data_IF_132354848726
#
_entry.id   IF_132354848726
#
_cell.length_a   1.000
_cell.length_b   1.000
_cell.length_c   1.000
_cell.angle_alpha   90.00
_cell.angle_beta   90.00
_cell.angle_gamma   90.00
#
_symmetry.space_group_name_H-M   'P 1'
#
loop_
_entity.id
_entity.type
_entity.pdbx_description
1 polymer ?
#
# COMPACT_ATOMS: atom_id res chain seq x y z
N UNK A 1 -24.78 2.59 40.66
CA UNK A 1 -25.73 3.60 40.26
C UNK A 1 -25.60 4.94 40.02
N UNK A 2 -25.10 5.40 38.82
CA UNK A 2 -24.83 6.47 38.58
C UNK A 2 -26.11 6.51 37.66
N UNK A 3 -27.32 7.48 37.85
CA UNK A 3 -28.09 8.40 36.89
C UNK A 3 -27.03 9.01 35.97
N UNK A 4 -28.07 8.37 34.32
CA UNK A 4 -27.39 9.48 33.47
C UNK A 4 -28.84 9.93 32.74
N UNK A 5 -29.31 11.32 33.07
CA UNK A 5 -30.35 12.12 32.59
C UNK A 5 -30.32 13.48 31.66
N UNK A 6 -29.63 12.86 30.68
CA UNK A 6 -30.81 14.22 29.39
C UNK A 6 -29.84 13.67 28.18
N UNK A 7 -31.63 13.62 27.55
CA UNK A 7 -31.59 13.71 25.80
C UNK A 7 -30.41 14.54 25.40
N UNK A 8 -29.64 14.50 24.59
CA UNK A 8 -29.48 15.05 23.45
C UNK A 8 -29.80 15.12 21.80
N UNK A 9 -31.14 15.98 21.59
CA UNK A 9 -31.89 15.59 20.29
C UNK A 9 -30.86 15.46 19.11
N UNK A 10 -30.98 14.69 18.39
CA UNK A 10 -30.39 14.54 16.88
C UNK A 10 -30.37 14.99 16.02
N UNK A 11 -29.24 16.06 16.22
CA UNK A 11 -28.68 16.57 14.90
C UNK A 11 -27.20 16.97 14.38
N UNK A 12 -26.46 15.82 14.78
CA UNK A 12 -25.08 15.71 14.55
C UNK A 12 -24.95 15.26 13.57
N UNK A 13 -24.74 15.91 11.88
CA UNK A 13 -24.22 15.13 10.70
C UNK A 13 -22.59 14.54 11.35
N UNK A 14 -23.37 13.10 10.86
CA UNK A 14 -22.14 12.56 11.35
C UNK A 14 -20.92 12.55 10.53
N UNK A 15 -19.75 12.99 11.37
CA UNK A 15 -18.64 13.23 10.44
C UNK A 15 -18.33 11.68 10.28
N UNK A 16 -18.56 11.47 8.88
CA UNK A 16 -17.20 10.71 8.20
C UNK A 16 -15.98 10.74 9.22
N UNK A 17 -15.31 10.08 9.59
CA UNK A 17 -13.73 10.05 10.15
C UNK A 17 -13.32 10.23 9.06
N UNK A 18 -12.28 11.31 9.35
CA UNK A 18 -11.02 11.55 8.18
C UNK A 18 -10.48 10.75 7.18
N UNK A 19 -11.17 9.82 6.43
CA UNK A 19 -10.46 8.56 5.40
C UNK A 19 -9.07 9.42 5.22
N UNK A 20 -7.66 8.89 5.26
CA UNK A 20 -6.89 8.94 5.17
C UNK A 20 -6.59 9.33 3.39
N UNK A 21 -6.06 10.58 3.09
CA UNK A 21 -6.14 10.76 1.55
C UNK A 21 -4.94 9.39 0.86
N UNK A 22 -5.26 9.24 -0.37
CA UNK A 22 -4.63 8.37 -1.30
C UNK A 22 -3.15 8.94 -1.51
N UNK A 23 -1.88 8.58 -2.11
CA UNK A 23 -0.80 9.60 -2.34
C UNK A 23 -0.50 8.25 -3.49
N UNK A 24 -1.96 7.64 -4.32
CA UNK A 24 -1.64 6.73 -5.47
C UNK A 24 -0.65 7.03 -6.64
N UNK A 25 -0.47 8.30 -7.19
CA UNK A 25 0.44 8.30 -8.21
C UNK A 25 2.19 8.43 -7.49
N UNK A 26 2.30 8.18 -6.42
CA UNK A 26 3.93 7.78 -5.77
C UNK A 26 3.93 5.98 -6.20
N UNK A 27 3.41 5.57 -6.07
CA UNK A 27 2.74 4.24 -6.20
C UNK A 27 3.39 3.62 -7.80
N UNK A 28 2.08 4.00 -8.25
CA UNK A 28 2.75 4.39 -10.05
C UNK A 28 4.55 4.44 -10.73
N UNK A 29 4.87 5.65 -10.23
CA UNK A 29 5.93 6.06 -10.31
C UNK A 29 7.01 5.19 -9.92
N UNK A 30 6.62 4.81 -8.21
CA UNK A 30 8.05 3.53 -8.36
C UNK A 30 7.76 2.42 -9.32
N UNK A 31 6.73 2.08 -9.26
CA UNK A 31 6.33 0.34 -9.98
C UNK A 31 6.87 0.59 -11.36
N UNK A 32 6.30 1.87 -12.10
CA UNK A 32 6.91 2.27 -13.52
C UNK A 32 7.86 1.96 -13.59
N UNK A 33 9.04 2.50 -12.60
CA UNK A 33 10.33 2.40 -13.02
C UNK A 33 11.46 1.30 -12.67
N UNK A 34 10.47 0.10 -12.40
CA UNK A 34 10.90 -1.26 -12.33
C UNK A 34 11.39 -1.54 -13.41
N UNK A 35 12.53 -2.42 -14.01
CA UNK A 35 13.16 -2.44 -15.19
C UNK A 35 12.81 -4.09 -15.31
N UNK A 36 11.63 -4.81 -15.78
CA UNK A 36 11.20 -6.11 -15.93
C UNK A 36 11.97 -6.88 -16.62
N UNK A 37 12.41 -7.73 -16.68
CA UNK A 37 13.46 -8.83 -17.23
C UNK A 37 12.35 -9.95 -18.18
N UNK A 38 12.17 -9.76 -19.53
CA UNK A 38 11.15 -10.65 -20.38
C UNK A 38 12.12 -11.81 -21.22
N UNK A 39 11.24 -12.82 -21.91
CA UNK A 39 12.33 -13.30 -22.61
C UNK A 39 12.87 -12.86 -23.92
N UNK A 40 12.26 -11.77 -24.35
CA UNK A 40 12.50 -10.60 -25.23
C UNK A 40 13.55 -9.84 -24.70
N UNK A 41 14.37 -9.45 -23.15
CA UNK A 41 14.98 -8.86 -23.10
C UNK A 41 14.38 -8.31 -21.54
N UNK A 42 15.30 -6.91 -21.23
CA UNK A 42 14.59 -6.00 -20.27
C UNK A 42 13.58 -5.10 -21.12
N UNK A 43 12.83 -4.54 -20.11
CA UNK A 43 12.01 -2.75 -20.48
C UNK A 43 11.26 -2.99 -19.20
N UNK A 44 11.17 -1.17 -19.26
CA UNK A 44 11.00 -0.43 -18.35
C UNK A 44 9.17 -0.65 -17.81
N UNK A 45 8.58 -0.98 -16.81
CA UNK A 45 7.88 -1.35 -16.69
C UNK A 45 6.07 -0.53 -16.88
N UNK A 46 6.62 0.35 -16.80
CA UNK A 46 5.76 1.80 -17.84
C UNK A 46 5.66 1.42 -19.56
N UNK A 47 6.39 0.82 -19.98
CA UNK A 47 5.81 0.68 -20.93
C UNK A 47 5.35 -1.08 -21.23
N UNK A 48 5.36 -1.77 -20.42
CA UNK A 48 4.67 -3.64 -20.36
C UNK A 48 3.40 -2.98 -19.80
N UNK A 49 2.57 -4.05 -20.86
CA UNK A 49 0.99 -3.60 -20.12
C UNK A 49 0.60 -5.52 -19.89
N UNK A 50 -0.11 -4.96 -18.39
CA UNK A 50 -0.72 -6.77 -18.50
C UNK A 50 -2.33 -6.39 -18.06
N UNK A 51 -2.51 -7.49 -19.43
CA UNK A 51 -3.87 -7.69 -19.67
C UNK A 51 -4.41 -8.45 -18.40
N UNK A 52 -5.58 -8.06 -17.68
CA UNK A 52 -6.17 -8.85 -16.78
C UNK A 52 -7.45 -9.04 -17.20
N UNK A 53 -7.93 -10.54 -16.45
CA UNK A 53 -9.63 -11.24 -16.38
C UNK A 53 -10.54 -10.28 -16.65
N UNK A 54 -10.39 -9.21 -15.61
CA UNK A 54 -11.37 -8.11 -15.53
C UNK A 54 -11.69 -6.95 -16.47
N UNK A 55 -10.48 -7.03 -17.69
CA UNK A 55 -10.37 -6.65 -18.97
C UNK A 55 -9.65 -5.49 -18.78
N UNK A 56 -9.21 -4.74 -17.73
CA UNK A 56 -8.19 -3.95 -17.64
C UNK A 56 -7.03 -4.07 -18.08
N UNK A 57 -5.99 -3.00 -18.54
CA UNK A 57 -5.16 -3.08 -19.21
C UNK A 57 -4.08 -2.31 -18.69
N UNK A 58 -2.98 -2.55 -17.36
CA UNK A 58 -2.94 -1.79 -16.43
C UNK A 58 -1.04 -1.97 -16.65
N UNK A 59 -0.38 -0.48 -16.47
CA UNK A 59 0.99 -0.74 -15.90
C UNK A 59 1.41 -1.61 -14.09
N UNK A 60 2.38 -2.04 -14.34
CA UNK A 60 3.36 -2.26 -12.95
C UNK A 60 3.00 -1.50 -12.11
N UNK A 61 2.94 -0.24 -11.97
CA UNK A 61 2.56 1.05 -11.20
C UNK A 61 1.54 0.94 -10.96
N UNK A 62 0.98 1.09 -11.64
CA UNK A 62 -1.07 1.27 -12.36
C UNK A 62 -1.70 -0.13 -11.23
N UNK A 63 -1.10 -1.00 -11.31
CA UNK A 63 -1.67 -2.03 -10.32
C UNK A 63 -0.93 -2.16 -9.08
N UNK A 64 0.59 -1.45 -8.73
CA UNK A 64 0.66 -1.01 -7.20
C UNK A 64 0.01 0.06 -6.82
N UNK A 65 -0.60 0.82 -7.14
CA UNK A 65 -1.22 2.25 -7.30
C UNK A 65 -3.13 1.57 -6.82
N UNK A 66 -3.53 0.76 -6.88
CA UNK A 66 -4.96 -0.17 -7.13
C UNK A 66 -5.19 -1.02 -5.95
N UNK A 67 -4.00 -1.58 -5.61
CA UNK A 67 -3.78 -2.83 -4.83
C UNK A 67 -4.01 -1.82 -3.38
N UNK A 68 -4.58 -2.93 -2.70
CA UNK A 68 -4.85 -2.25 -0.97
C UNK A 68 -6.11 -1.43 -0.47
N UNK A 69 -5.42 -0.29 -1.81
CA UNK A 69 -6.52 0.79 -1.45
C UNK A 69 -7.76 0.95 -1.79
N UNK A 70 -7.99 0.28 -2.92
CA UNK A 70 -8.86 0.69 -4.10
C UNK A 70 -9.58 -0.91 -4.21
N UNK A 71 -8.66 -2.04 -4.23
CA UNK A 71 -8.76 -3.40 -4.50
C UNK A 71 -8.49 -4.41 -3.43
N UNK A 72 -9.11 -4.54 -2.38
CA UNK A 72 -9.03 -5.44 -1.24
C UNK A 72 -10.10 -6.43 -0.83
N UNK A 73 -10.25 -6.58 0.47
CA UNK A 73 -11.32 -7.64 1.26
C UNK A 73 -11.88 -6.79 2.52
N UNK A 74 -12.57 -7.48 2.88
CA UNK A 74 -13.06 -7.26 4.48
C UNK A 74 -11.91 -8.07 5.53
N UNK A 75 -11.11 -8.80 4.87
CA UNK A 75 -10.57 -9.91 5.70
C UNK A 75 -8.89 -9.31 5.60
N UNK A 76 -8.13 -8.72 6.06
CA UNK A 76 -6.80 -8.44 6.20
C UNK A 76 -6.06 -9.32 6.01
N UNK A 77 -5.28 -9.78 5.34
CA UNK A 77 -4.34 -10.70 4.66
C UNK A 77 -3.58 -11.01 5.91
N UNK A 78 -3.01 -10.20 6.76
CA UNK A 78 -1.33 -10.19 7.78
C UNK A 78 -2.52 -11.09 9.37
N UNK A 79 -3.85 -10.94 9.41
CA UNK A 79 -4.81 -12.02 10.56
C UNK A 79 -4.39 -12.98 10.83
N UNK A 80 -4.53 -14.00 10.01
CA UNK A 80 -4.36 -15.14 9.93
C UNK A 80 -3.00 -15.69 10.95
N UNK A 81 -3.26 -16.60 11.31
CA UNK A 81 -1.60 -16.78 12.13
C UNK A 81 -0.94 -17.96 11.13
N UNK A 82 -1.82 -18.56 10.17
CA UNK A 82 -1.52 -19.75 9.36
C UNK A 82 -1.27 -19.15 7.96
N UNK A 83 0.04 -19.88 7.25
CA UNK A 83 0.13 -19.18 5.67
C UNK A 83 -0.63 -19.28 4.64
N UNK A 84 -1.43 -20.99 4.80
CA UNK A 84 -2.48 -20.93 3.81
C UNK A 84 -3.57 -20.06 4.21
N UNK A 85 -4.11 -19.85 4.79
CA UNK A 85 -5.08 -18.65 5.19
C UNK A 85 -4.98 -17.32 4.76
N UNK A 86 -3.38 -17.13 5.15
CA UNK A 86 -2.97 -16.12 4.46
C UNK A 86 -3.01 -15.59 3.15
N UNK A 87 -2.55 -16.53 2.37
CA UNK A 87 -2.48 -17.03 0.80
C UNK A 87 -3.45 -16.93 0.24
N UNK A 88 -4.88 -17.59 0.65
CA UNK A 88 -6.38 -17.21 0.30
C UNK A 88 -6.49 -15.94 0.39
N UNK A 89 -6.53 -15.58 1.58
CA UNK A 89 -6.78 -13.64 1.69
C UNK A 89 -6.03 -12.48 0.87
N UNK A 90 -4.92 -13.17 0.81
CA UNK A 90 -4.12 -12.66 -0.56
C UNK A 90 -4.71 -12.74 -2.16
N UNK A 91 -4.85 -14.31 -2.36
CA UNK A 91 -5.70 -14.36 -3.47
C UNK A 91 -7.15 -13.30 -3.77
N UNK A 92 -8.17 -13.54 -2.76
CA UNK A 92 -9.16 -13.18 -2.66
C UNK A 92 -8.97 -11.77 -2.76
N UNK A 93 -7.97 -10.97 -2.10
CA UNK A 93 -7.97 -9.42 -2.49
C UNK A 93 -7.62 -9.23 -4.31
N UNK A 94 -6.50 -9.49 -4.78
CA UNK A 94 -5.95 -9.72 -5.62
C UNK A 94 -7.21 -10.00 -6.51
N UNK A 95 -7.93 -11.09 -6.46
CA UNK A 95 -9.29 -11.40 -7.99
C UNK A 95 -9.83 -10.70 -7.92
N UNK A 96 -10.65 -9.16 -6.80
CA UNK A 96 -11.06 -8.65 -6.53
C UNK A 96 -10.34 -7.76 -8.08
N UNK A 97 -9.04 -7.37 -7.99
CA UNK A 97 -9.02 -6.47 -9.39
C UNK A 97 -8.79 -7.40 -10.44
N UNK A 98 -8.53 -8.74 -10.61
CA UNK A 98 -7.80 -8.91 -11.40
C UNK A 98 -8.78 -10.32 -12.49
N UNK A 99 -10.09 -10.39 -11.73
CA UNK A 99 -11.19 -11.37 -12.21
C UNK A 99 -12.22 -10.64 -12.87
N UNK A 100 -12.99 -11.17 -13.81
CA UNK A 100 -14.33 -10.49 -14.33
C UNK A 100 -15.19 -10.44 -13.51
N UNK A 101 -15.86 -9.50 -12.84
CA UNK A 101 -17.34 -8.57 -12.27
C UNK A 101 -18.11 -8.11 -12.82
N UNK A 102 -19.50 -7.96 -12.19
CA UNK A 102 -20.45 -6.79 -12.93
C UNK A 102 -19.83 -5.53 -13.18
N UNK A 103 -18.70 -4.95 -12.24
CA UNK A 103 -18.53 -3.97 -12.49
C UNK A 103 -16.87 -3.18 -12.75
N UNK A 104 -16.35 -4.54 -13.50
CA UNK A 104 -15.05 -3.91 -13.90
C UNK A 104 -15.35 -4.30 -15.42
N UNK A 105 -14.59 -3.56 -16.39
CA UNK A 105 -13.67 -2.77 -16.17
C UNK A 105 -14.04 -1.44 -15.84
N UNK A 106 -14.95 -1.44 -15.73
CA UNK A 106 -15.46 0.38 -15.79
C UNK A 106 -15.35 0.89 -14.51
N UNK A 107 -15.21 0.67 -13.60
CA UNK A 107 -15.49 0.79 -12.56
C UNK A 107 -13.56 0.95 -11.99
N UNK A 108 -12.62 0.38 -12.84
CA UNK A 108 -10.87 0.39 -12.59
C UNK A 108 -10.77 1.30 -13.51
N UNK A 109 -11.06 1.58 -14.63
CA UNK A 109 -11.35 3.26 -15.51
C UNK A 109 -11.44 4.23 -14.84
N UNK A 110 -12.75 4.08 -13.88
CA UNK A 110 -12.90 5.23 -13.22
C UNK A 110 -12.40 5.69 -12.23
N UNK A 111 -11.70 4.97 -11.96
CA UNK A 111 -10.28 5.04 -10.40
C UNK A 111 -9.63 5.41 -11.29
N UNK A 112 -9.02 5.15 -11.80
CA UNK A 112 -7.99 4.82 -12.82
C UNK A 112 -7.49 6.86 -13.33
N UNK A 113 -8.79 6.90 -13.89
CA UNK A 113 -8.70 8.43 -14.24
C UNK A 113 -9.00 9.43 -13.51
N UNK A 114 -9.08 9.09 -11.67
CA UNK A 114 -8.90 9.85 -10.60
C UNK A 114 -7.78 10.36 -10.31
N UNK A 115 -7.25 8.76 -10.42
CA UNK A 115 -5.82 8.98 -10.08
C UNK A 115 -4.66 9.63 -11.02
N UNK A 116 -5.40 9.12 -12.72
CA UNK A 116 -4.20 10.41 -13.21
C UNK A 116 -4.49 12.19 -13.51
N UNK A 117 -6.08 12.43 -12.84
CA UNK A 117 -6.37 13.75 -12.76
C UNK A 117 -5.19 14.24 -11.03
N UNK A 118 -4.94 13.47 -10.28
CA UNK A 118 -4.58 13.44 -8.94
C UNK A 118 -3.19 14.03 -9.59
N UNK A 119 -2.43 13.06 -10.26
CA UNK A 119 -1.04 13.00 -10.46
C UNK A 119 -1.25 14.17 -11.67
N UNK A 120 -1.76 14.45 -12.78
CA UNK A 120 -1.52 15.79 -13.04
C UNK A 120 -1.51 16.95 -12.59
N UNK A 121 -2.07 17.42 -11.49
CA UNK A 121 -2.39 17.95 -10.39
C UNK A 121 -1.01 18.30 -9.33
N UNK A 122 -0.47 17.08 -8.97
CA UNK A 122 0.97 17.12 -8.50
C UNK A 122 1.68 17.61 -9.68
N UNK A 123 1.82 16.96 -10.89
CA UNK A 123 2.83 17.38 -11.72
C UNK A 123 2.31 18.63 -11.83
N UNK A 124 1.13 19.97 -11.44
CA UNK A 124 1.42 20.81 -11.69
C UNK A 124 1.40 21.67 -10.83
N UNK A 125 1.66 21.68 -9.34
CA UNK A 125 2.19 22.18 -8.28
C UNK A 125 3.23 21.90 -8.20
N UNK A 126 4.21 20.88 -8.65
CA UNK A 126 5.96 20.87 -9.06
C UNK A 126 6.11 22.23 -9.47
N UNK A 127 5.46 21.76 -10.71
CA UNK A 127 6.15 23.39 -12.03
C UNK A 127 5.98 24.58 -11.59
N UNK A 128 4.71 24.64 -10.58
CA UNK A 128 4.34 26.16 -9.91
C UNK A 128 5.11 26.51 -8.58
N UNK A 129 5.59 25.33 -7.70
CA UNK A 129 6.39 25.20 -6.65
C UNK A 129 5.52 25.72 -5.48
N UNK A 130 4.33 24.75 -5.73
CA UNK A 130 3.88 24.89 -4.74
C UNK A 130 3.56 23.67 -4.13
N UNK A 131 3.31 23.92 -2.88
CA UNK A 131 3.56 22.80 -1.76
C UNK A 131 2.14 21.71 -2.10
N UNK A 132 2.96 20.08 -2.42
CA UNK A 132 2.12 18.52 -3.08
C UNK A 132 1.57 18.31 -1.98
N UNK A 133 1.87 18.82 -1.03
CA UNK A 133 1.07 18.47 0.06
C UNK A 133 -0.89 18.89 0.48
N UNK A 134 -0.97 19.91 0.04
CA UNK A 134 -1.84 20.55 -0.43
C UNK A 134 -3.12 20.22 -1.56
N UNK A 135 -2.23 19.49 -2.75
CA UNK A 135 -2.72 18.91 -3.95
C UNK A 135 -3.78 17.71 -2.75
N UNK A 136 -2.79 17.40 -2.31
CA UNK A 136 -3.20 15.72 -1.44
C UNK A 136 -3.89 16.40 -0.37
N UNK A 137 -4.18 16.87 0.10
CA UNK A 137 -5.19 17.00 1.39
C UNK A 137 -6.74 17.78 1.41
N UNK A 138 -6.68 18.27 -0.46
CA UNK A 138 -7.73 18.38 -1.27
C UNK A 138 -9.36 16.99 -0.94
N UNK A 139 -9.96 17.48 -0.14
CA UNK A 139 -11.28 16.51 0.29
C UNK A 139 -11.74 16.13 -1.20
N UNK A 140 -11.99 16.61 -2.44
CA UNK A 140 -12.32 16.11 -3.60
C UNK A 140 -11.65 15.09 -4.20
N UNK A 141 -10.62 14.47 -3.85
CA UNK A 141 -9.69 13.27 -4.13
C UNK A 141 -11.08 12.29 -3.67
N UNK A 142 -10.79 12.12 -1.97
CA UNK A 142 -11.59 11.18 -1.45
C UNK A 142 -12.81 11.35 -1.60
N UNK A 143 -13.62 12.44 -1.93
CA UNK A 143 -15.29 12.12 -2.64
C UNK A 143 -15.37 11.59 -3.78
N UNK A 144 -14.63 11.89 -4.70
CA UNK A 144 -14.30 11.13 -6.24
C UNK A 144 -14.18 9.54 -6.03
N UNK A 145 -13.25 9.01 -4.80
CA UNK A 145 -13.02 7.71 -4.84
C UNK A 145 -13.80 7.36 -3.88
N UNK A 146 -15.04 7.62 -3.17
CA UNK A 146 -15.61 7.13 -2.59
C UNK A 146 -17.37 6.69 -3.52
N UNK A 147 -17.04 8.11 -4.39
CA UNK A 147 -18.28 7.73 -5.31
C UNK A 147 -17.91 7.09 -6.46
N UNK A 148 -16.84 6.40 -6.62
CA UNK A 148 -16.37 5.66 -7.59
C UNK A 148 -16.73 4.30 -7.11
N UNK A 149 -16.46 3.83 -5.89
CA UNK A 149 -16.40 2.66 -5.08
C UNK A 149 -17.96 2.06 -4.90
N UNK A 150 -18.92 3.08 -4.17
CA UNK A 150 -20.46 2.93 -3.63
C UNK A 150 -21.33 1.73 -4.12
N UNK A 151 -21.32 1.42 -5.57
CA UNK A 151 -21.71 0.27 -5.88
C UNK A 151 -21.33 -0.67 -5.47
N UNK A 152 -20.28 -0.80 -4.67
CA UNK A 152 -20.25 -2.10 -4.25
C UNK A 152 -21.02 -2.24 -2.99
N UNK A 153 -21.36 -1.53 -2.22
CA UNK A 153 -21.85 -1.84 -1.14
C UNK A 153 -23.33 -2.44 -1.59
N UNK A 154 -24.01 -2.23 -2.70
CA UNK A 154 -24.98 -3.04 -3.18
C UNK A 154 -24.88 -5.12 -3.29
N UNK A 155 -23.48 -4.91 -3.53
CA UNK A 155 -22.86 -6.45 -3.68
C UNK A 155 -22.16 -7.05 -2.87
N UNK A 156 -21.84 -6.36 -1.74
CA UNK A 156 -21.67 -6.82 -0.38
C UNK A 156 -20.10 -6.85 -0.67
N UNK A 157 -19.17 -5.94 -1.02
CA UNK A 157 -17.77 -5.47 -1.46
C UNK A 157 -17.57 -4.54 -0.66
N UNK A 158 -16.16 -4.53 -0.25
CA UNK A 158 -15.80 -3.54 0.52
C UNK A 158 -15.62 -2.08 -0.42
N UNK A 159 -15.77 -1.36 0.19
CA UNK A 159 -15.90 0.07 -0.87
C UNK A 159 -13.99 1.03 -0.33
N UNK A 160 -14.01 1.95 -0.69
CA UNK A 160 -12.80 2.62 -0.73
C UNK A 160 -12.60 2.84 0.77
N UNK A 161 -13.96 3.40 1.36
CA UNK A 161 -13.93 3.75 3.04
C UNK A 161 -13.74 2.61 3.98
N UNK A 162 -14.78 1.34 3.56
CA UNK A 162 -14.37 -0.05 4.21
C UNK A 162 -12.90 -0.44 4.05
N UNK A 163 -12.47 -0.35 3.27
CA UNK A 163 -10.83 -0.64 3.10
C UNK A 163 -9.77 0.32 3.78
N UNK A 164 -9.85 1.04 3.88
CA UNK A 164 -9.57 2.38 4.37
C UNK A 164 -9.91 2.34 6.26
N UNK A 165 -10.60 1.68 6.15
CA UNK A 165 -11.01 1.25 7.59
C UNK A 165 -10.38 -0.02 8.55
N UNK A 166 -9.79 -0.81 7.47
CA UNK A 166 -9.54 -2.06 7.90
C UNK A 166 -7.70 -2.22 7.17
N UNK A 167 -7.40 -1.49 7.14
CA UNK A 167 -6.18 -1.08 6.42
C UNK A 167 -4.62 -1.27 7.33
N UNK A 168 -4.46 -1.95 8.24
CA UNK A 168 -3.38 -2.28 8.93
C UNK A 168 -2.73 -3.49 8.08
N UNK A 169 -2.73 -3.81 7.17
CA UNK A 169 -2.09 -4.35 6.35
C UNK A 169 -0.98 -3.54 5.08
N UNK A 170 -1.51 -2.30 5.79
CA UNK A 170 -0.50 -1.60 5.19
C UNK A 170 0.62 -0.76 6.04
N UNK A 171 0.66 -0.93 7.21
CA UNK A 171 1.65 -0.74 8.33
C UNK A 171 2.64 -1.96 8.75
N UNK A 172 3.91 -1.17 9.08
CA UNK A 172 4.43 -2.12 10.11
C UNK A 172 4.64 -3.78 9.48
N UNK A 173 4.76 -4.55 11.03
CA UNK A 173 4.83 -5.70 10.55
C UNK A 173 3.68 -6.54 9.56
N UNK A 174 2.38 -5.62 9.57
CA UNK A 174 1.62 -6.45 8.89
C UNK A 174 1.56 -6.16 7.18
N UNK A 175 2.31 -5.08 6.85
CA UNK A 175 2.45 -4.94 5.23
C UNK A 175 3.48 -5.57 5.08
N UNK A 176 4.68 -6.07 5.74
CA UNK A 176 5.88 -6.93 5.77
C UNK A 176 5.06 -8.07 5.63
N UNK A 177 4.00 -9.16 6.26
CA UNK A 177 3.22 -10.47 6.14
C UNK A 177 2.59 -10.44 4.87
N UNK A 178 1.97 -9.10 4.63
CA UNK A 178 0.97 -9.28 3.41
C UNK A 178 2.31 -9.06 2.13
N UNK A 179 2.64 -8.06 2.10
CA UNK A 179 4.07 -8.28 0.84
C UNK A 179 4.34 -9.90 0.67
N UNK A 180 4.87 -10.73 1.68
CA UNK A 180 5.69 -11.82 1.64
C UNK A 180 4.84 -12.88 0.88
N UNK A 181 3.70 -12.92 1.66
CA UNK A 181 2.49 -13.58 1.34
C UNK A 181 2.23 -13.53 -0.10
N UNK A 182 1.78 -12.02 -0.58
CA UNK A 182 1.68 -12.30 -1.68
C UNK A 182 2.88 -12.44 -3.31
N UNK A 183 4.03 -11.86 -2.77
CA UNK A 183 5.32 -12.14 -3.69
C UNK A 183 5.29 -13.99 -3.67
N UNK A 184 4.80 -14.50 -2.46
CA UNK A 184 5.34 -15.70 -2.67
C UNK A 184 4.32 -16.39 -3.60
N UNK A 185 2.98 -16.21 -2.65
CA UNK A 185 2.27 -16.78 -4.00
C UNK A 185 1.98 -16.04 -5.53
N UNK A 186 2.85 -15.00 -5.93
CA UNK A 186 3.31 -14.40 -7.24
C UNK A 186 4.58 -15.36 -7.53
N UNK A 187 5.57 -15.65 -6.75
CA UNK A 187 6.50 -16.60 -7.22
C UNK A 187 6.21 -18.12 -7.65
N UNK A 188 4.68 -18.78 -6.97
CA UNK A 188 4.49 -19.54 -7.03
C UNK A 188 3.22 -19.77 -8.55
N UNK A 189 3.20 -18.78 -9.16
CA UNK A 189 2.60 -18.45 -9.95
C UNK A 189 3.85 -18.57 -10.98
N UNK A 190 4.75 -17.78 -10.91
CA UNK A 190 6.26 -17.55 -11.64
C UNK A 190 6.97 -19.17 -11.71
N UNK A 191 6.69 -20.33 -11.38
CA UNK A 191 7.36 -21.44 -11.60
C UNK A 191 5.99 -22.50 -11.71
N UNK A 192 4.96 -22.30 -12.41
CA UNK A 192 3.29 -23.18 -12.65
C UNK A 192 4.10 -23.45 -14.37
N UNK A 193 4.45 -22.71 -15.33
CA UNK A 193 4.55 -23.10 -16.29
C UNK A 193 5.60 -22.00 -17.10
N UNK A 194 6.78 -22.59 -17.53
CA UNK A 194 7.64 -21.82 -18.26
C UNK A 194 7.27 -21.02 -19.98
N UNK A 195 6.02 -20.34 -19.34
CA UNK A 195 5.67 -19.31 -20.41
C UNK A 195 5.37 -17.71 -20.22
N UNK A 196 5.79 -17.17 -21.24
CA UNK A 196 5.70 -15.47 -21.25
C UNK A 196 4.10 -15.28 -20.42
N UNK A 197 3.35 -15.63 -20.82
CA UNK A 197 1.91 -15.42 -20.61
C UNK A 197 1.55 -15.77 -18.70
N UNK A 198 2.84 -16.58 -17.87
CA UNK A 198 3.09 -16.93 -17.15
C UNK A 198 3.76 -15.95 -16.25
N UNK A 199 5.00 -15.89 -17.10
CA UNK A 199 5.64 -14.79 -16.33
C UNK A 199 4.93 -13.31 -16.13
N UNK A 200 4.26 -12.51 -17.18
CA UNK A 200 3.03 -11.81 -17.05
C UNK A 200 2.03 -11.66 -16.37
N UNK A 201 1.44 -12.79 -15.62
CA UNK A 201 0.51 -13.16 -14.68
C UNK A 201 1.59 -12.74 -13.26
N UNK A 202 2.51 -13.90 -13.21
CA UNK A 202 3.46 -13.25 -12.02
C UNK A 202 3.64 -12.42 -11.20
N UNK A 203 3.96 -11.29 -12.53
CA UNK A 203 4.82 -9.68 -12.42
C UNK A 203 3.49 -9.14 -12.16
N UNK A 204 2.22 -9.18 -12.63
CA UNK A 204 0.95 -8.62 -12.58
C UNK A 204 0.34 -8.96 -11.13
N UNK A 205 0.19 -10.07 -10.74
CA UNK A 205 0.68 -10.20 -9.27
C UNK A 205 1.30 -9.59 -7.91
N UNK A 206 2.71 -9.84 -8.41
CA UNK A 206 3.71 -8.87 -7.58
C UNK A 206 3.58 -7.61 -7.40
N UNK A 207 3.29 -7.03 -8.37
CA UNK A 207 2.73 -5.18 -8.49
C UNK A 207 1.75 -5.15 -7.59
N UNK A 208 1.06 -6.52 -7.57
CA UNK A 208 -0.46 -5.79 -6.10
C UNK A 208 0.40 -6.32 -5.07
N UNK A 209 1.41 -7.18 -4.46
CA UNK A 209 2.00 -7.08 -3.65
C UNK A 209 3.14 -6.30 -3.14
N UNK A 210 3.69 -5.61 -4.26
CA UNK A 210 4.52 -4.61 -3.91
C UNK A 210 4.08 -3.38 -3.53
N UNK A 211 2.79 -3.29 -3.62
CA UNK A 211 1.81 -2.20 -3.10
C UNK A 211 2.24 -2.02 -1.10
N UNK A 212 2.29 -3.00 -0.55
CA UNK A 212 2.52 -3.59 0.71
C UNK A 212 3.47 -2.80 1.20
N UNK A 213 4.95 -3.29 0.08
CA UNK A 213 6.44 -3.27 0.15
C UNK A 213 6.80 -1.74 0.08
N UNK A 214 6.26 -0.94 -0.62
CA UNK A 214 5.90 0.55 -1.36
C UNK A 214 5.74 1.13 0.54
N UNK A 215 4.68 0.79 0.97
CA UNK A 215 3.92 1.48 1.74
C UNK A 215 5.12 0.99 2.95
N UNK A 216 5.88 0.29 3.10
CA UNK A 216 7.12 0.23 4.31
C UNK A 216 8.10 0.83 4.20
N UNK A 217 8.29 1.79 2.96
CA UNK A 217 9.40 2.89 2.94
C UNK A 217 8.26 4.18 3.56
N UNK A 218 7.36 4.41 3.80
CA UNK A 218 6.66 5.63 4.89
C UNK A 218 6.67 5.72 5.95
N UNK A 219 7.42 5.93 6.40
CA UNK A 219 7.70 6.97 8.13
C UNK A 219 5.98 6.84 8.91
N UNK A 220 4.98 6.95 8.79
CA UNK A 220 3.99 7.01 9.06
C UNK A 220 3.53 5.42 9.14
N UNK A 221 3.60 4.75 7.98
CA UNK A 221 3.63 3.04 8.43
C UNK A 221 4.02 2.34 9.04
N UNK A 222 5.67 2.94 8.98
CA UNK A 222 6.38 2.01 9.43
C UNK A 222 6.09 1.97 11.26
N UNK A 223 5.79 3.22 11.84
CA UNK A 223 6.12 3.74 13.26
C UNK A 223 4.51 3.53 13.76
N UNK A 224 3.07 3.79 13.19
CA UNK A 224 2.45 4.11 13.50
C UNK A 224 1.78 2.81 13.65
N UNK A 225 1.15 1.94 15.40
CA UNK A 225 0.76 1.09 15.84
C UNK A 225 -0.81 0.70 15.18
N UNK A 226 -0.98 0.35 13.87
CA UNK A 226 -2.52 1.02 13.33
C UNK A 226 -3.57 0.03 13.85
N UNK A 227 -2.97 -1.28 13.37
CA UNK A 227 -3.72 -2.44 14.15
C UNK A 227 -4.12 -2.79 15.45
N UNK A 228 -3.46 -2.30 16.43
CA UNK A 228 -3.32 -2.69 18.13
C UNK A 228 -4.38 -0.95 18.40
N UNK A 229 -4.27 0.12 17.64
CA UNK A 229 -4.97 1.48 17.88
C UNK A 229 -6.72 0.98 16.84
N UNK A 230 -6.59 0.41 16.18
CA UNK A 230 -7.87 0.11 15.46
C UNK A 230 -8.73 -1.26 16.64
N UNK A 231 -7.72 -2.01 17.56
CA UNK A 231 -8.56 -3.24 18.31
C UNK A 231 -8.88 -2.47 19.50
N UNK A 232 -8.45 -1.62 19.92
CA UNK A 232 -8.70 -1.09 21.30
C UNK A 232 -9.98 -0.10 21.26
N UNK A 233 -10.54 -0.12 20.16
CA UNK A 233 -11.75 1.36 20.05
C UNK A 233 -12.72 0.71 19.33
N UNK A 234 -13.66 -0.09 19.58
CA UNK A 234 -15.13 -0.58 19.28
C UNK A 234 -15.64 0.75 18.39
N UNK A 235 -14.86 1.94 18.70
CA UNK A 235 -15.50 3.03 18.50
C UNK A 235 -15.06 4.20 17.36
N UNK A 236 -13.99 3.73 17.06
CA UNK A 236 -13.34 4.42 15.85
C UNK A 236 -12.37 5.88 15.64
N UNK A 237 -12.23 6.46 17.19
CA UNK A 237 -11.59 7.56 17.85
C UNK A 237 -10.14 7.42 17.62
N UNK A 238 -9.51 5.96 17.89
CA UNK A 238 -8.31 5.90 18.03
C UNK A 238 -7.59 5.71 16.38
N UNK A 239 -8.36 5.21 15.34
CA UNK A 239 -8.33 5.42 13.86
C UNK A 239 -7.50 6.64 13.34
N UNK A 240 -8.38 8.25 13.95
CA UNK A 240 -8.38 9.12 13.58
C UNK A 240 -6.50 9.33 14.38
N UNK A 241 -6.68 9.05 15.78
CA UNK A 241 -5.75 8.70 16.20
C UNK A 241 -4.17 8.30 15.43
N UNK A 242 -4.54 7.40 15.05
CA UNK A 242 -3.31 6.63 13.90
C UNK A 242 -3.36 7.41 12.87
N UNK A 243 -3.87 8.30 12.40
CA UNK A 243 -3.67 9.08 11.15
C UNK A 243 -3.09 10.43 11.06
N UNK A 244 -3.51 10.61 12.48
CA UNK A 244 -2.44 11.86 13.22
C UNK A 244 -1.09 11.30 13.25
N UNK A 245 -0.69 9.96 13.68
CA UNK A 245 0.57 10.01 13.74
C UNK A 245 1.33 9.63 12.42
N UNK A 246 0.58 9.17 11.76
CA UNK A 246 1.19 9.06 10.43
C UNK A 246 1.29 9.90 9.85
N UNK A 247 0.52 10.67 10.34
CA UNK A 247 0.64 12.36 9.22
C UNK A 247 2.09 13.08 9.61
N UNK A 248 2.12 12.97 10.71
CA UNK A 248 3.14 13.23 11.66
C UNK A 248 4.62 12.89 11.15
N UNK A 249 4.74 11.65 11.37
CA UNK A 249 5.73 10.94 11.05
C UNK A 249 6.18 11.34 9.16
N UNK A 250 5.03 11.07 8.67
CA UNK A 250 5.55 11.02 7.14
C UNK A 250 6.44 12.64 6.99
N UNK A 251 5.47 14.06 7.68
CA UNK A 251 6.04 14.79 7.89
C UNK A 251 7.11 15.35 8.15
N UNK A 252 7.43 14.93 9.29
CA UNK A 252 8.72 15.23 10.11
C UNK A 252 10.10 14.21 9.73
N UNK A 253 9.81 13.17 9.33
CA UNK A 253 10.44 12.27 8.43
C UNK A 253 10.43 11.14 9.91
N UNK A 254 11.21 10.38 10.05
CA UNK A 254 12.06 9.12 10.73
C UNK A 254 13.74 8.97 10.29
N UNK A 255 14.47 9.19 11.25
CA UNK A 255 16.21 8.85 11.25
C UNK A 255 15.54 6.73 11.55
N UNK A 256 15.84 6.44 9.81
CA UNK A 256 15.87 4.99 9.90
C UNK A 256 17.09 4.26 9.39
N UNK A 257 17.62 2.72 9.93
CA UNK A 257 17.87 2.17 8.73
C UNK A 257 17.93 0.67 8.62
N UNK A 258 18.46 -0.24 8.16
CA UNK A 258 18.26 -0.96 7.63
C UNK A 258 18.82 -2.34 7.92
N UNK A 259 18.96 -3.28 8.39
CA UNK A 259 20.03 -4.63 8.84
C UNK A 259 20.11 -5.24 7.78
N UNK A 260 20.01 -5.16 6.71
CA UNK A 260 20.24 -5.79 5.46
C UNK A 260 21.80 -5.41 4.42
N UNK A 261 21.24 -5.21 3.27
CA UNK A 261 22.52 -4.55 2.22
C UNK A 261 22.63 -3.38 2.27
N UNK A 262 24.23 -2.39 2.52
CA UNK A 262 24.22 -1.05 2.43
C UNK A 262 24.07 -0.77 3.57
N UNK A 263 24.34 -1.16 4.58
CA UNK A 263 23.95 -0.87 5.91
C UNK A 263 24.26 0.78 6.63
N UNK A 264 23.18 1.51 6.44
CA UNK A 264 23.09 3.19 6.86
C UNK A 264 22.48 3.47 7.64
N UNK A 265 22.17 4.39 8.19
CA UNK A 265 20.80 5.35 8.66
C UNK A 265 20.52 6.40 7.44
N UNK A 266 19.86 6.44 7.15
CA UNK A 266 18.95 7.88 6.64
C UNK A 266 17.87 8.18 7.10
N UNK A 267 17.43 9.76 6.38
CA UNK A 267 15.90 10.31 6.59
C UNK A 267 14.83 9.66 5.77
N UNK A 268 13.95 8.94 6.31
CA UNK A 268 12.68 8.60 5.71
C UNK A 268 11.56 9.64 6.12
N UNK A 269 10.34 9.98 5.38
CA UNK A 269 9.71 10.90 5.09
C UNK A 269 8.42 9.84 4.69
N UNK A 270 6.99 9.99 4.69
CA UNK A 270 5.87 9.61 4.22
C UNK A 270 4.98 10.07 2.40
N UNK A 271 3.95 9.74 3.05
CA UNK A 271 3.63 9.54 1.51
C UNK A 271 3.31 10.81 0.72
N UNK A 272 2.76 12.10 1.55
CA UNK A 272 2.99 13.47 1.28
C UNK A 272 4.22 14.16 0.71
N UNK A 273 5.09 13.67 1.03
CA UNK A 273 6.53 13.76 1.56
C UNK A 273 7.39 13.08 0.60
N UNK A 274 6.65 11.83 -0.21
CA UNK A 274 7.44 11.00 -1.25
C UNK A 274 8.18 11.10 -2.08
N UNK A 275 7.68 12.38 -3.19
CA UNK A 275 8.29 12.97 -4.52
C UNK A 275 8.88 13.89 -4.12
N UNK A 276 9.39 14.90 -2.73
CA UNK A 276 10.07 15.70 -2.67
C UNK A 276 11.56 15.36 -2.57
N UNK A 277 12.25 16.29 -2.83
CA UNK A 277 13.89 16.06 -3.26
C UNK A 277 14.85 15.52 -1.64
N UNK A 278 14.32 16.10 -0.26
CA UNK A 278 14.30 15.48 0.89
C UNK A 278 14.75 14.41 1.12
N UNK A 279 13.47 13.33 0.25
CA UNK A 279 12.98 12.19 0.94
C UNK A 279 13.86 10.81 -0.63
N UNK A 280 14.83 11.91 -1.68
CA UNK A 280 15.77 11.22 -2.61
C UNK A 280 16.06 9.65 -2.21
N UNK A 281 17.16 9.94 -0.84
CA UNK A 281 17.22 8.82 -0.40
C UNK A 281 16.67 7.58 0.33
N UNK A 282 15.48 8.13 0.33
CA UNK A 282 14.32 6.93 0.96
C UNK A 282 13.87 6.06 -0.45
N UNK A 283 13.51 7.12 -1.43
CA UNK A 283 13.15 6.67 -2.43
C UNK A 283 14.18 5.89 -3.18
N UNK A 284 14.78 6.02 -3.63
CA UNK A 284 15.97 5.03 -3.93
C UNK A 284 16.45 3.55 -3.44
N UNK A 285 16.42 3.60 -1.95
CA UNK A 285 15.75 2.83 -1.09
C UNK A 285 14.82 1.90 -1.50
N UNK A 286 13.57 2.51 -1.45
CA UNK A 286 12.18 1.56 -2.07
C UNK A 286 12.34 1.31 -3.39
N UNK A 287 13.01 1.84 -4.22
CA UNK A 287 13.19 1.32 -5.67
C UNK A 287 14.02 -0.09 -5.64
N UNK A 288 15.57 0.21 -5.06
CA UNK A 288 15.92 -1.12 -4.96
C UNK A 288 15.18 -2.13 -4.63
N UNK A 289 14.25 -2.15 -2.92
CA UNK A 289 13.70 -3.12 -3.10
C UNK A 289 12.63 -4.21 -4.21
N UNK A 290 11.89 -2.82 -4.43
CA UNK A 290 11.00 -3.45 -5.76
C UNK A 290 11.53 -4.07 -6.53
N UNK A 291 12.56 -3.10 -6.88
CA UNK A 291 13.73 -3.92 -8.20
C UNK A 291 13.89 -5.42 -7.62
N UNK A 292 14.14 -5.84 -6.58
CA UNK A 292 14.51 -6.69 -6.47
C UNK A 292 12.90 -8.05 -5.84
N UNK A 293 12.35 -7.55 -5.85
CA UNK A 293 11.13 -8.30 -5.86
C UNK A 293 10.58 -8.62 -7.40
N UNK A 294 10.96 -7.69 -8.07
CA UNK A 294 10.89 -8.03 -9.32
C UNK A 294 11.83 -8.98 -10.48
N UNK A 295 13.07 -8.71 -9.85
CA UNK A 295 13.86 -10.04 -10.10
C UNK A 295 13.93 -11.18 -9.89
N UNK A 296 13.46 -11.55 -8.65
CA UNK A 296 12.90 -12.48 -8.26
C UNK A 296 11.89 -13.50 -8.85
N UNK A 297 10.57 -12.36 -8.96
CA UNK A 297 10.25 -13.21 -9.73
C UNK A 297 10.21 -13.78 -11.17
N UNK A 298 11.16 -13.15 -11.92
CA UNK A 298 12.07 -13.42 -12.92
C UNK A 298 12.80 -14.97 -12.87
N UNK A 299 13.55 -14.86 -11.58
CA UNK A 299 14.53 -15.87 -11.12
C UNK A 299 13.58 -16.88 -11.49
N UNK A 300 12.86 -16.69 -10.42
CA UNK A 300 11.82 -17.72 -9.81
C UNK A 300 10.76 -18.75 -11.55
N UNK A 301 10.37 -17.81 -12.49
CA UNK A 301 10.43 -18.18 -13.37
C UNK A 301 11.32 -18.71 -14.58
N UNK A 302 12.52 -18.03 -14.83
CA UNK A 302 13.50 -18.53 -15.42
C UNK A 302 14.01 -20.05 -15.10
N UNK A 303 14.42 -20.13 -13.29
CA UNK A 303 14.78 -21.41 -12.92
C UNK A 303 13.83 -22.27 -12.79
N UNK A 304 12.66 -22.12 -13.13
CA UNK A 304 11.19 -22.97 -12.67
C UNK A 304 11.31 -23.46 -10.91
N UNK A 305 11.58 -22.94 -10.39
CA UNK A 305 12.01 -22.98 -9.19
C UNK A 305 11.53 -22.00 -7.85
N UNK A 306 10.63 -22.75 -6.96
CA UNK A 306 10.53 -21.54 -5.72
C UNK A 306 11.69 -21.32 -5.27
N UNK A 307 11.89 -19.46 -5.40
CA UNK A 307 12.63 -19.16 -3.83
C UNK A 307 11.75 -19.15 -2.79
N UNK A 308 13.08 -19.55 -1.60
CA UNK A 308 11.82 -19.07 0.12
C UNK A 308 12.38 -17.86 0.51
N UNK A 309 13.94 -17.17 0.07
CA UNK A 309 14.71 -16.20 0.29
C UNK A 309 13.52 -14.60 -0.19
N UNK A 310 13.34 -13.62 -0.19
CA UNK A 310 13.29 -12.34 -0.05
C UNK A 310 14.13 -11.83 0.09
N UNK A 311 15.05 -10.94 -0.66
CA UNK A 311 16.25 -10.15 -1.36
C UNK A 311 15.27 -8.83 -1.34
N UNK A 312 14.22 -8.06 -1.19
CA UNK A 312 13.80 -7.35 -1.43
C UNK A 312 13.79 -6.34 0.40
N UNK A 313 13.19 -7.26 1.33
CA UNK A 313 13.30 -7.48 2.83
C UNK A 313 15.18 -6.83 3.10
N UNK A 314 16.24 -7.01 2.65
CA UNK A 314 17.22 -6.17 3.20
C UNK A 314 17.32 -4.98 2.70
N UNK A 315 16.82 -4.21 1.98
CA UNK A 315 16.30 -2.74 2.07
C UNK A 315 15.28 -2.12 3.17
N UNK A 316 14.23 -3.21 3.59
CA UNK A 316 13.64 -2.26 4.59
C UNK A 316 14.29 -1.35 5.84
N UNK A 317 13.64 -0.43 6.05
CA UNK A 317 14.20 0.14 7.39
C UNK A 317 13.50 -0.96 8.56
N UNK A 318 14.53 -0.93 9.50
CA UNK A 318 14.28 -1.57 10.56
C UNK A 318 13.02 -1.00 11.54
N UNK A 319 12.22 -1.53 11.78
CA UNK A 319 11.19 -0.79 13.13
C UNK A 319 11.62 -0.54 14.85
N UNK A 320 13.15 -1.30 14.74
CA UNK A 320 13.49 -0.67 15.84
C UNK A 320 13.85 0.65 15.89
N UNK A 321 14.71 0.88 14.26
CA UNK A 321 15.64 2.23 14.32
C UNK A 321 13.97 3.14 13.99
N UNK A 322 13.01 3.02 13.89
CA UNK A 322 11.47 4.15 14.02
C UNK A 322 11.55 4.84 15.19
N UNK A 323 11.69 3.89 16.21
CA UNK A 323 11.91 4.38 17.50
C UNK A 323 13.25 4.44 18.83
N UNK A 324 14.44 4.44 17.55
CA UNK A 324 15.59 5.43 17.74
C UNK A 324 14.95 6.61 18.83
N UNK A 325 16.46 7.06 19.48
CA UNK A 325 16.08 8.20 20.49
C UNK A 325 16.41 9.57 19.39
N UNK A 326 17.20 9.32 18.41
CA UNK A 326 17.47 10.54 17.51
C UNK A 326 15.88 11.04 16.77
N UNK A 327 14.65 9.98 16.75
CA UNK A 327 13.36 10.52 16.04
C UNK A 327 12.48 11.37 17.34
N UNK A 328 11.49 12.22 16.21
CA UNK A 328 10.89 12.91 17.61
C UNK A 328 9.96 11.54 18.22
N UNK A 329 9.25 12.08 19.74
CA UNK A 329 8.91 10.71 20.75
C UNK A 329 7.15 10.77 19.86
N UNK A 330 6.80 9.31 19.34
CA UNK A 330 5.88 8.86 18.98
C UNK A 330 4.37 9.60 19.35
N UNK A 331 3.49 9.82 19.08
CA UNK A 331 2.40 10.16 19.71
C UNK A 331 1.65 8.95 20.12
N UNK A 332 1.97 7.70 19.96
CA UNK A 332 1.25 6.68 20.29
C UNK A 332 2.37 5.51 20.35
N UNK A 333 2.88 4.61 21.56
CA UNK A 333 3.48 3.85 21.25
C UNK A 333 3.37 2.43 22.44
N UNK A 334 3.01 1.67 21.79
CA UNK A 334 3.20 0.09 22.70
C UNK A 334 3.92 0.02 23.56
N UNK A 335 3.36 0.26 24.72
CA UNK A 335 4.44 -0.23 25.96
C UNK A 335 3.52 -1.62 26.15
N UNK A 336 4.82 -2.61 26.36
CA UNK A 336 4.93 -3.93 27.45
C UNK A 336 4.75 -3.59 28.39
N UNK A 337 3.31 -4.33 28.99
CA UNK A 337 2.79 -4.52 30.76
C UNK A 337 4.36 -5.21 31.35
N UNK A 338 4.46 -4.27 32.06
CA UNK A 338 5.45 -5.05 33.09
C UNK A 338 4.31 -6.32 33.76
N UNK A 339 5.23 -6.75 33.57
CA UNK A 339 4.43 -8.44 34.08
C UNK A 339 4.73 -8.30 35.70
#
# INVERSE_FOLDING_TARGET
>A
MIKSTRAFSHAACRLVPPIPTMESPDHILLGDAVELKLESGSRPAKDVRFKLESELNLTYGEISALAGDFYGTWSPISDPPNEDERTRRFISAWDSLAKKSTLQPKEGEKIMKIIKDQHHAVGKAIKEAKPISDVYADAKWNLNFLAATQDRAKLGQATYYDLAMLDWDHFGSDAEIAYKTGHFAAMEVATSKKEPATLYAAYAMNAFADHFLQDSFSAGHVRTPRRALHLVDGKHLLDEGANMMHNEDGIKGLWVSNSGVGKSGWMMYGDREFSTEKNKVNRDYCQKAIQASADEIYTAWSDQRLQHSCNALQYLPSKESAFDSRNHKPLWSLVKRAT
#
